data_IF_669904095504
#
_entry.id   IF_669904095504
#
_cell.length_a   1.000
_cell.length_b   1.000
_cell.length_c   1.000
_cell.angle_alpha   90.00
_cell.angle_beta   90.00
_cell.angle_gamma   90.00
#
_symmetry.space_group_name_H-M   'P 1'
#
loop_
_entity.id
_entity.type
_entity.pdbx_description
1 polymer ?
#
# COMPACT_ATOMS: atom_id res chain seq x y z
N UNK A 1 -0.70 2.48 12.78
CA UNK A 1 -0.64 1.63 10.96
C UNK A 1 0.15 2.39 10.20
N UNK A 2 1.63 1.85 9.60
CA UNK A 2 1.58 3.16 8.44
C UNK A 2 1.30 1.77 7.15
N UNK A 3 0.89 2.36 5.43
CA UNK A 3 0.80 1.72 4.63
C UNK A 3 1.46 2.62 3.66
N UNK A 4 1.76 2.12 2.54
CA UNK A 4 1.90 2.39 1.15
C UNK A 4 0.57 2.47 0.49
N UNK A 5 -0.23 3.56 0.67
CA UNK A 5 -1.83 4.12 -0.46
C UNK A 5 -1.43 4.56 -1.36
N UNK A 6 -2.61 4.09 -2.20
CA UNK A 6 -2.84 5.07 -3.75
C UNK A 6 -4.19 5.15 -3.86
N UNK A 7 -4.94 6.22 -4.19
CA UNK A 7 -6.41 6.19 -4.37
C UNK A 7 -6.64 6.82 -5.65
N UNK A 8 -7.25 6.01 -6.70
CA UNK A 8 -7.63 7.05 -7.78
C UNK A 8 -9.17 7.26 -8.19
N UNK A 9 -9.14 8.01 -9.25
CA UNK A 9 -10.86 7.85 -9.92
C UNK A 9 -11.30 6.61 -10.15
N UNK A 10 -10.16 5.96 -11.21
CA UNK A 10 -10.35 4.40 -11.68
C UNK A 10 -9.19 3.32 -11.05
N UNK A 11 -9.95 2.34 -11.53
CA UNK A 11 -8.80 1.01 -11.01
C UNK A 11 -7.48 0.85 -12.19
N UNK A 12 -7.91 1.33 -13.53
CA UNK A 12 -6.83 1.60 -14.50
C UNK A 12 -5.53 2.59 -13.99
N UNK A 13 -6.37 3.97 -13.70
CA UNK A 13 -5.04 4.80 -13.01
C UNK A 13 -4.10 4.08 -11.70
N UNK A 14 -5.31 3.53 -10.95
CA UNK A 14 -4.34 3.08 -9.80
C UNK A 14 -3.46 1.44 -10.11
N UNK A 15 -3.82 1.06 -10.86
CA UNK A 15 -2.55 -0.27 -11.50
C UNK A 15 -1.55 0.90 -11.80
N UNK A 16 -2.07 1.47 -13.13
CA UNK A 16 -0.63 1.85 -13.77
C UNK A 16 0.21 2.77 -13.06
N UNK A 17 -0.31 3.52 -11.80
CA UNK A 17 0.56 4.18 -11.28
C UNK A 17 1.27 3.57 -9.83
N UNK A 18 0.19 2.92 -9.20
CA UNK A 18 0.76 2.12 -7.82
C UNK A 18 1.44 1.08 -8.10
N UNK A 19 0.67 0.15 -9.20
CA UNK A 19 1.33 -1.24 -9.36
C UNK A 19 2.55 -1.66 -10.71
N UNK A 20 3.08 -0.44 -11.49
CA UNK A 20 3.88 -0.74 -12.25
C UNK A 20 5.21 -0.73 -11.19
N UNK A 21 6.17 -2.10 -11.33
CA UNK A 21 7.20 -2.04 -10.95
C UNK A 21 7.98 -0.77 -11.06
N UNK A 22 8.51 -0.64 -11.96
CA UNK A 22 8.66 0.97 -12.78
C UNK A 22 8.21 1.87 -11.92
N UNK A 23 7.44 2.03 -11.21
CA UNK A 23 6.70 3.53 -11.01
C UNK A 23 7.30 3.80 -9.80
N UNK A 24 6.83 4.98 -8.75
CA UNK A 24 7.16 5.38 -7.84
C UNK A 24 7.24 4.57 -6.92
N UNK A 25 6.02 3.43 -6.61
CA UNK A 25 5.76 2.73 -5.40
C UNK A 25 6.98 1.62 -5.40
N UNK A 26 7.36 0.92 -7.18
CA UNK A 26 8.12 -0.32 -7.32
C UNK A 26 9.57 0.28 -7.75
N UNK A 27 9.64 1.54 -7.87
CA UNK A 27 10.89 2.12 -7.38
C UNK A 27 11.33 1.78 -5.70
N UNK A 28 10.64 2.50 -5.44
CA UNK A 28 10.77 2.43 -3.68
C UNK A 28 11.11 1.05 -3.03
N UNK A 29 10.05 0.34 -3.07
CA UNK A 29 10.39 -1.06 -2.93
C UNK A 29 11.26 -1.65 -3.27
N UNK A 30 11.98 -1.95 -4.70
CA UNK A 30 12.83 -2.10 -5.57
C UNK A 30 14.72 -2.16 -4.40
N UNK A 31 14.05 -0.80 -4.42
CA UNK A 31 15.44 -0.10 -3.29
C UNK A 31 15.50 -0.26 -2.10
N UNK A 32 14.64 -0.76 -1.47
CA UNK A 32 14.42 -1.21 0.11
C UNK A 32 14.56 -2.39 0.09
N UNK A 33 14.09 -3.37 -0.67
CA UNK A 33 14.81 -4.43 -1.09
C UNK A 33 16.15 -4.57 -1.16
N UNK A 34 16.25 -4.14 -1.87
CA UNK A 34 18.05 -4.04 -2.32
C UNK A 34 18.43 -4.23 -0.96
N UNK A 35 18.57 -3.50 -0.43
CA UNK A 35 18.90 -2.71 1.18
C UNK A 35 19.09 -3.52 1.74
N UNK A 36 17.60 -4.21 2.18
CA UNK A 36 16.87 -4.93 3.60
C UNK A 36 17.69 -6.19 3.19
N UNK A 37 17.16 -7.35 1.75
CA UNK A 37 17.67 -8.53 1.58
C UNK A 37 18.93 -8.57 1.39
N UNK A 38 19.46 -7.68 0.81
CA UNK A 38 21.53 -7.72 0.28
C UNK A 38 21.98 -7.40 1.77
N UNK A 39 21.62 -7.51 2.91
CA UNK A 39 21.67 -7.48 4.13
C UNK A 39 21.45 -8.40 5.20
N UNK A 40 20.86 -9.56 4.71
CA UNK A 40 20.24 -10.81 5.06
C UNK A 40 19.10 -10.82 5.89
N UNK A 41 18.37 -9.79 5.92
CA UNK A 41 16.80 -9.36 6.49
C UNK A 41 15.60 -9.07 5.31
N UNK A 42 15.49 -10.33 4.54
CA UNK A 42 14.00 -10.75 3.83
C UNK A 42 13.08 -11.58 5.06
N UNK A 43 13.85 -11.81 5.97
CA UNK A 43 12.40 -11.91 7.25
C UNK A 43 11.26 -10.50 7.24
N UNK A 44 11.47 -9.09 7.20
CA UNK A 44 10.70 -8.23 6.88
C UNK A 44 9.63 -8.33 6.01
N UNK A 45 9.79 -8.67 4.88
CA UNK A 45 8.70 -8.58 3.90
C UNK A 45 8.43 -10.54 4.09
N UNK A 46 8.46 -11.39 4.59
CA UNK A 46 7.77 -12.59 5.03
C UNK A 46 6.59 -12.30 5.25
N UNK A 47 5.00 -13.39 5.12
CA UNK A 47 3.78 -13.29 5.64
C UNK A 47 3.77 -14.32 6.35
N UNK A 48 5.15 -15.81 6.80
CA UNK A 48 5.24 -16.43 7.53
C UNK A 48 6.26 -16.80 7.64
N UNK A 49 7.42 -17.04 8.93
CA UNK A 49 8.41 -17.91 9.12
C UNK A 49 8.62 -19.21 8.26
N UNK A 50 7.67 -19.29 7.68
CA UNK A 50 7.86 -20.81 6.55
C UNK A 50 8.43 -20.43 5.29
N UNK A 51 8.07 -18.81 4.67
CA UNK A 51 7.98 -18.49 3.68
C UNK A 51 9.78 -18.65 3.31
N UNK A 52 10.14 -19.25 2.56
CA UNK A 52 11.72 -18.96 1.65
C UNK A 52 12.13 -17.71 0.85
N UNK A 53 13.15 -17.37 1.58
CA UNK A 53 14.02 -15.96 0.89
C UNK A 53 13.45 -15.80 -0.39
N UNK A 54 13.66 -17.18 -1.09
CA UNK A 54 13.03 -16.69 -2.80
C UNK A 54 12.15 -16.47 -3.39
N UNK A 55 11.27 -16.78 -2.39
CA UNK A 55 9.33 -16.24 -2.76
C UNK A 55 9.47 -14.60 -2.30
N UNK A 56 9.69 -14.06 -1.47
CA UNK A 56 10.06 -12.58 -1.27
C UNK A 56 10.36 -11.92 -2.61
N UNK A 57 9.73 -11.78 -3.82
CA UNK A 57 9.74 -11.06 -4.82
C UNK A 57 8.98 -9.71 -5.07
N UNK A 58 9.60 -9.23 -5.76
CA UNK A 58 9.27 -7.63 -5.93
C UNK A 58 7.76 -7.66 -6.38
N UNK A 59 7.28 -8.39 -7.12
CA UNK A 59 5.73 -7.97 -7.54
C UNK A 59 4.85 -8.88 -5.95
N UNK A 60 5.81 -9.52 -5.27
CA UNK A 60 4.98 -10.13 -4.18
C UNK A 60 5.12 -9.41 -3.15
N UNK A 61 6.28 -8.20 -3.08
CA UNK A 61 6.32 -7.17 -2.18
C UNK A 61 5.20 -6.29 -2.24
N UNK A 62 5.28 -5.75 -3.62
CA UNK A 62 4.12 -4.60 -3.83
C UNK A 62 2.75 -5.70 -3.86
N UNK A 63 2.03 -6.52 -4.02
CA UNK A 63 0.87 -7.03 -3.85
C UNK A 63 0.74 -7.03 -2.62
N UNK A 64 1.79 -7.24 -1.29
CA UNK A 64 1.61 -7.40 -0.25
C UNK A 64 1.33 -6.33 0.72
N UNK A 65 2.01 -5.61 0.20
CA UNK A 65 2.40 -3.94 0.81
C UNK A 65 2.07 -2.75 0.59
N UNK A 66 1.42 -2.40 -0.63
CA UNK A 66 0.85 -1.30 -0.98
C UNK A 66 -0.78 -2.10 -1.37
N UNK A 67 -1.69 -0.88 -0.77
CA UNK A 67 -3.10 -0.41 -0.79
C UNK A 67 -3.66 0.32 -1.98
N UNK A 68 -4.28 -0.24 -3.44
CA UNK A 68 -4.23 0.30 -4.64
C UNK A 68 -5.95 0.17 -4.61
N UNK A 69 -6.24 1.08 -5.52
CA UNK A 69 -7.59 0.95 -6.08
C UNK A 69 -8.62 2.41 -6.52
N UNK A 70 -9.77 2.22 -6.68
CA UNK A 70 -10.72 3.12 -6.43
C UNK A 70 -11.16 3.16 -4.82
N UNK A 71 -11.42 4.56 -4.37
CA UNK A 71 -12.20 4.83 -2.80
C UNK A 71 -12.73 3.14 -2.19
N UNK A 72 -13.70 2.80 -2.70
CA UNK A 72 -14.49 1.67 -2.13
C UNK A 72 -13.15 0.67 -1.76
N UNK A 73 -12.88 0.71 -2.79
CA UNK A 73 -11.83 -0.67 -2.84
C UNK A 73 -10.50 -0.86 -1.80
N UNK A 74 -9.73 0.90 -2.02
CA UNK A 74 -9.02 1.17 -0.44
C UNK A 74 -9.48 0.72 0.56
N UNK A 75 -10.58 1.23 0.68
CA UNK A 75 -11.65 1.47 2.21
C UNK A 75 -11.96 -0.33 2.55
N UNK A 76 -12.05 -0.73 1.37
CA UNK A 76 -12.30 -2.44 2.04
C UNK A 76 -11.04 -3.40 2.14
N UNK A 77 -9.78 -2.85 1.63
CA UNK A 77 -8.66 -2.92 2.17
C UNK A 77 -8.37 -2.74 3.25
N UNK A 78 -8.91 -1.30 3.47
CA UNK A 78 -8.07 -0.88 5.03
C UNK A 78 -8.94 -1.89 5.98
N UNK A 79 -10.45 -2.19 6.15
CA UNK A 79 -10.88 -3.05 6.74
C UNK A 79 -10.60 -4.71 6.86
N UNK A 80 -10.81 -5.26 5.65
CA UNK A 80 -9.57 -6.62 5.65
C UNK A 80 -8.04 -6.31 6.55
N UNK A 81 -7.61 -5.79 6.70
CA UNK A 81 -5.95 -5.20 7.11
C UNK A 81 -6.44 -5.36 8.30
N UNK A 82 -7.68 -4.28 9.17
CA UNK A 82 -8.10 -4.15 10.60
C UNK A 82 -8.43 -5.86 11.08
N UNK A 83 -9.05 -6.41 10.13
CA UNK A 83 -9.59 -7.97 10.68
C UNK A 83 -8.09 -8.39 10.69
N UNK A 84 -7.91 -8.45 9.89
CA UNK A 84 -6.17 -9.51 9.82
C UNK A 84 -5.16 -9.05 11.10
N UNK A 85 -5.27 -7.67 11.20
CA UNK A 85 -4.07 -7.11 12.19
C UNK A 85 -4.64 -6.54 13.46
N UNK A 86 -5.98 -6.65 14.00
CA UNK A 86 -6.67 -5.95 14.72
C UNK A 86 -6.68 -4.63 14.93
N UNK A 87 -7.54 -3.75 15.39
CA UNK A 87 -8.04 -2.23 15.41
C UNK A 87 -6.63 -1.58 16.10
N UNK A 88 -6.69 -0.46 15.31
CA UNK A 88 -5.66 0.37 15.33
C UNK A 88 -6.50 1.97 14.97
N UNK A 89 -5.62 3.28 15.97
CA UNK A 89 -6.31 4.46 16.02
C UNK A 89 -5.94 5.20 15.04
N UNK A 90 -4.53 4.96 14.36
CA UNK A 90 -4.13 5.99 12.99
C UNK A 90 -3.64 5.06 12.02
N UNK A 91 -3.98 5.39 11.30
CA UNK A 91 -3.36 4.79 9.19
C UNK A 91 -2.46 6.05 9.03
N UNK A 92 -1.05 5.97 9.09
CA UNK A 92 -0.36 6.81 8.55
C UNK A 92 0.09 6.41 6.87
N UNK A 93 -0.37 7.97 6.24
CA UNK A 93 -0.34 7.70 4.72
C UNK A 93 1.76 7.47 4.61
N UNK A 94 1.90 6.85 3.98
CA UNK A 94 3.48 6.38 3.81
C UNK A 94 3.40 7.38 2.51
N UNK A 95 4.18 8.53 2.04
CA UNK A 95 4.61 9.37 0.88
C UNK A 95 5.72 8.55 0.38
N UNK A 96 5.20 8.34 -0.78
CA UNK A 96 6.34 8.15 -2.45
C UNK A 96 6.87 9.12 -3.21
N UNK A 97 7.55 8.80 -3.55
CA UNK A 97 7.62 10.25 -4.73
C UNK A 97 6.63 10.12 -5.78
N UNK A 98 6.22 11.87 -5.76
CA UNK A 98 5.49 12.19 -6.69
C UNK A 98 5.68 12.03 -8.29
N UNK A 99 5.52 11.21 -8.89
CA UNK A 99 6.09 11.27 -10.18
C UNK A 99 5.09 11.54 -11.06
N UNK A 100 3.91 12.16 -10.76
CA UNK A 100 2.56 12.87 -11.19
C UNK A 100 2.28 13.88 -10.08
N UNK A 101 2.47 15.00 -9.90
CA UNK A 101 2.15 15.71 -8.69
C UNK A 101 0.59 15.66 -8.33
N UNK A 102 -0.29 15.96 -9.85
CA UNK A 102 -1.24 15.99 -9.59
C UNK A 102 -2.40 15.34 -9.44
N UNK A 103 -1.93 13.73 -9.68
CA UNK A 103 -2.13 12.22 -9.38
C UNK A 103 -1.91 12.07 -8.11
N UNK A 104 -0.52 12.72 -7.40
CA UNK A 104 -0.35 11.94 -5.86
C UNK A 104 -1.03 13.00 -5.23
N UNK A 105 -1.94 14.32 -5.75
CA UNK A 105 -2.40 15.47 -4.71
C UNK A 105 -3.74 14.68 -4.66
N UNK A 106 -4.55 14.29 -6.04
CA UNK A 106 -5.98 13.47 -5.99
C UNK A 106 -6.07 12.20 -5.09
N UNK A 107 -4.87 11.54 -5.01
CA UNK A 107 -5.23 10.00 -4.03
C UNK A 107 -5.24 10.57 -2.77
N UNK A 108 -4.39 11.61 -1.97
CA UNK A 108 -4.83 11.68 -0.64
C UNK A 108 -6.19 12.76 -0.34
N UNK A 109 -6.80 13.48 -1.24
CA UNK A 109 -7.84 14.01 -1.32
C UNK A 109 -8.80 13.16 -1.18
N UNK A 110 -9.00 12.50 -2.36
CA UNK A 110 -10.10 10.46 -2.26
C UNK A 110 -9.85 10.60 -0.88
N UNK A 111 -8.56 9.70 -0.39
CA UNK A 111 -8.43 9.24 0.82
C UNK A 111 -8.67 10.00 1.70
N UNK A 112 -8.74 11.28 2.20
CA UNK A 112 -9.57 12.12 3.07
C UNK A 112 -11.04 12.42 2.79
N UNK A 113 -11.83 12.41 1.45
CA UNK A 113 -12.71 12.77 1.56
C UNK A 113 -13.47 11.68 1.43
N UNK A 114 -13.38 10.19 1.05
CA UNK A 114 -14.14 9.25 0.66
C UNK A 114 -13.56 8.53 1.30
N UNK A 115 -12.13 7.76 1.38
CA UNK A 115 -11.98 6.60 1.83
C UNK A 115 -11.70 6.82 3.42
N UNK A 116 -11.52 7.87 4.25
CA UNK A 116 -11.30 7.74 5.52
C UNK A 116 -12.73 7.59 6.24
N UNK A 117 -13.71 8.39 5.84
CA UNK A 117 -15.45 8.38 6.11
C UNK A 117 -16.13 7.37 5.80
N UNK A 118 -15.78 6.44 4.94
CA UNK A 118 -16.42 5.41 4.59
C UNK A 118 -15.90 3.80 5.27
N UNK A 119 -14.29 4.01 5.45
CA UNK A 119 -13.42 3.24 7.13
C UNK A 119 -14.47 3.64 8.18
N UNK A 120 -14.39 4.74 8.65
CA UNK A 120 -14.85 5.16 9.77
C UNK A 120 -16.46 5.23 10.40
N UNK A 121 -17.01 5.25 9.21
CA UNK A 121 -18.41 4.99 9.40
C UNK A 121 -18.63 3.28 9.37
N UNK A 122 -17.69 2.42 8.68
CA UNK A 122 -18.29 0.77 8.87
C UNK A 122 -17.43 0.62 10.15
N UNK A 123 -16.49 1.26 10.89
CA UNK A 123 -16.24 0.23 12.50
C UNK A 123 -16.92 1.51 13.13
N UNK A 124 -17.73 2.06 12.89
CA UNK A 124 -18.23 2.83 14.16
C UNK A 124 -17.42 3.96 14.99
N UNK A 125 -16.36 4.47 14.28
CA UNK A 125 -15.86 5.61 15.08
C UNK A 125 -15.90 7.14 14.62
#
# INVERSE_FOLDING_TARGET
>A
MARSIFVADDERTANAYARDPRGPYGHYYASLMRKLIGNGRADLFKTGSDMRDGDVTHPFVMDSLVLSGTPPRVAEQILELRERVGPFGTLVYAGHDWADIALSRRSMELMAREVLPAVNEAIGE
#
